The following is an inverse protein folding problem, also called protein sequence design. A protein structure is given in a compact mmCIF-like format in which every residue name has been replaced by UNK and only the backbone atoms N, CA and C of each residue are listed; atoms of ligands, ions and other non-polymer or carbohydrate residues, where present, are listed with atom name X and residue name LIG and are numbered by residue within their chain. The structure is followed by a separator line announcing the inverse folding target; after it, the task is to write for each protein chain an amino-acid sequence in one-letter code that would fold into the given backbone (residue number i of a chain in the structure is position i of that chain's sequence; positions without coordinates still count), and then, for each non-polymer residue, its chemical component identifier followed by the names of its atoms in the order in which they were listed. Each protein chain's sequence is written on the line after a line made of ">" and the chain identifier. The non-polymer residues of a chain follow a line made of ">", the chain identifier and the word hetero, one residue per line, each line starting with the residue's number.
data_IF_719814698452
#
_entry.id   IF_719814698452
#
_cell.length_a   1.000
_cell.length_b   1.000
_cell.length_c   1.000
_cell.angle_alpha   90.00
_cell.angle_beta   90.00
_cell.angle_gamma   90.00
#
_symmetry.space_group_name_H-M   'P 1'
#
loop_
_entity.id
_entity.type
_entity.pdbx_description
1 polymer ?
#
# COMPACT_ATOMS: atom_id res chain seq x y z
N UNK A 1 10.43 13.74 44.03
CA UNK A 1 9.39 12.90 43.59
C UNK A 1 8.52 13.59 43.18
N UNK A 2 7.82 14.53 43.25
CA UNK A 2 6.76 15.20 42.91
C UNK A 2 7.09 15.90 41.19
N UNK A 3 8.19 16.88 41.13
CA UNK A 3 8.71 17.28 40.20
C UNK A 3 9.31 16.00 39.44
N UNK A 4 9.53 14.90 39.49
CA UNK A 4 10.55 13.92 38.53
C UNK A 4 9.19 12.78 37.76
N UNK A 5 8.20 13.26 39.20
CA UNK A 5 6.77 12.42 38.48
C UNK A 5 6.13 13.04 37.60
N UNK A 6 6.38 15.12 37.26
CA UNK A 6 5.69 15.99 36.46
C UNK A 6 6.28 15.77 35.12
N UNK A 7 7.71 15.62 35.41
CA UNK A 7 8.84 15.18 34.44
C UNK A 7 8.59 14.06 33.31
N UNK A 8 8.04 13.16 33.98
CA UNK A 8 7.85 11.38 33.74
C UNK A 8 6.73 11.23 32.66
N UNK A 9 5.59 12.74 33.23
CA UNK A 9 4.26 12.42 32.61
C UNK A 9 4.58 12.94 31.17
N UNK A 10 5.32 14.42 31.26
CA UNK A 10 5.51 15.17 29.69
C UNK A 10 6.54 14.56 28.89
N UNK A 11 7.41 13.93 29.83
CA UNK A 11 8.19 12.85 28.38
C UNK A 11 7.71 11.60 27.65
N UNK A 12 6.40 11.46 28.68
CA UNK A 12 5.02 10.22 28.35
C UNK A 12 4.47 11.24 26.73
N UNK A 13 3.70 11.93 27.56
CA UNK A 13 2.78 12.90 26.30
C UNK A 13 3.90 13.15 25.28
N UNK A 14 4.66 13.45 25.04
CA UNK A 14 6.05 13.51 23.68
C UNK A 14 6.15 12.62 23.19
N UNK A 15 6.17 11.48 23.76
CA UNK A 15 6.39 10.16 23.20
C UNK A 15 4.63 10.24 22.36
N UNK A 16 3.69 10.07 23.07
CA UNK A 16 2.78 9.48 22.95
C UNK A 16 2.16 10.70 21.27
N UNK A 17 2.64 11.76 21.22
CA UNK A 17 2.12 12.17 20.16
C UNK A 17 2.97 12.15 19.21
N UNK A 18 4.74 11.61 19.39
CA UNK A 18 5.53 11.60 18.18
C UNK A 18 4.58 9.93 17.86
N UNK A 19 4.39 9.41 18.33
CA UNK A 19 3.46 7.80 18.33
C UNK A 19 2.14 8.01 17.00
N UNK A 20 1.73 9.47 17.89
CA UNK A 20 0.15 9.57 16.57
C UNK A 20 0.59 9.87 15.13
N UNK A 21 1.48 11.01 15.54
CA UNK A 21 2.53 11.38 14.22
C UNK A 21 2.61 10.30 13.15
N UNK A 22 3.62 9.22 13.68
CA UNK A 22 4.29 8.38 13.00
C UNK A 22 3.21 7.07 12.20
N UNK A 23 2.07 7.06 13.25
CA UNK A 23 1.04 6.45 12.89
C UNK A 23 0.10 6.74 11.83
N UNK A 24 -0.59 7.92 11.71
CA UNK A 24 -0.91 8.51 11.05
C UNK A 24 -0.14 8.84 9.36
N UNK A 25 1.82 9.02 9.34
CA UNK A 25 2.43 8.93 8.31
C UNK A 25 2.40 7.60 7.84
N UNK A 26 2.56 6.79 8.26
CA UNK A 26 2.20 5.40 8.35
C UNK A 26 0.99 4.89 7.38
N UNK A 27 -0.23 5.28 7.97
CA UNK A 27 -1.16 4.93 7.17
C UNK A 27 -1.75 6.11 5.99
N UNK A 28 -1.62 6.54 5.92
CA UNK A 28 -0.99 7.81 4.42
C UNK A 28 -0.21 7.07 3.68
N UNK A 29 0.95 6.43 3.83
CA UNK A 29 1.99 6.00 2.89
C UNK A 29 1.59 4.53 2.38
N UNK A 30 1.14 3.98 3.44
CA UNK A 30 0.39 2.46 3.45
C UNK A 30 -0.38 2.66 2.53
N UNK A 31 -1.33 3.43 2.42
CA UNK A 31 -2.61 3.78 1.51
C UNK A 31 -1.99 4.21 -0.05
N UNK A 32 -0.90 5.33 -0.20
CA UNK A 32 -0.39 5.48 -1.51
C UNK A 32 -0.19 4.49 -2.13
N UNK A 33 0.65 3.57 -1.29
CA UNK A 33 1.15 2.77 -1.51
C UNK A 33 0.61 1.31 -2.15
N UNK A 34 -0.53 0.93 -1.38
CA UNK A 34 -1.52 0.26 -1.76
C UNK A 34 -1.91 0.69 -3.07
N UNK A 35 -2.42 1.69 -3.56
CA UNK A 35 -3.51 2.33 -4.43
C UNK A 35 -1.69 1.90 -6.06
N UNK A 36 -0.62 2.60 -5.34
CA UNK A 36 0.40 1.98 -6.53
C UNK A 36 0.86 0.86 -7.00
N UNK A 37 0.51 -0.16 -5.80
CA UNK A 37 0.53 -2.03 -6.13
C UNK A 37 -0.40 -1.82 -7.26
N UNK A 38 -1.44 -1.93 -6.49
CA UNK A 38 -2.51 -1.94 -7.84
C UNK A 38 -2.78 -1.88 -9.39
N UNK A 39 -2.59 -0.25 -9.19
CA UNK A 39 -2.14 0.28 -10.42
C UNK A 39 -1.06 -0.50 -11.54
N UNK A 40 0.13 -0.41 -10.87
CA UNK A 40 1.05 -1.04 -11.61
C UNK A 40 1.30 -2.44 -11.97
N UNK A 41 1.08 -3.35 -10.92
CA UNK A 41 1.03 -4.43 -10.84
C UNK A 41 -0.29 -5.36 -10.93
N UNK A 42 -1.11 -5.09 -9.95
CA UNK A 42 -2.58 -5.62 -10.44
C UNK A 42 -3.52 -5.62 -11.44
N UNK A 43 -3.28 -4.18 -11.77
CA UNK A 43 -4.15 -4.15 -13.09
C UNK A 43 -3.78 -4.82 -14.20
N UNK A 44 -2.19 -4.56 -14.49
CA UNK A 44 -1.74 -4.95 -15.61
C UNK A 44 -1.61 -6.73 -15.35
N UNK A 45 -1.57 -7.31 -14.64
CA UNK A 45 -1.39 -8.66 -14.26
C UNK A 45 -3.18 -9.14 -14.60
N UNK A 46 -4.17 -8.68 -14.29
CA UNK A 46 -5.45 -8.57 -14.66
C UNK A 46 -5.59 -8.68 -16.08
N UNK A 47 -4.84 -7.58 -16.62
CA UNK A 47 -5.33 -7.03 -17.85
C UNK A 47 -4.93 -8.05 -18.97
N UNK A 48 -2.95 -8.51 -18.40
CA UNK A 48 -2.28 -9.72 -19.03
C UNK A 48 -3.50 -10.82 -19.40
N UNK A 49 -3.51 -11.39 -18.29
CA UNK A 49 -4.88 -12.67 -18.10
C UNK A 49 -5.95 -12.78 -18.73
N UNK A 50 -6.68 -11.34 -19.54
CA UNK A 50 -7.37 -11.52 -21.09
C UNK A 50 -7.20 -11.07 -22.16
N UNK A 51 -5.55 -10.44 -22.00
CA UNK A 51 -5.63 -10.15 -23.29
C UNK A 51 -4.51 -11.78 -24.29
N UNK A 52 -3.64 -11.95 -22.79
CA UNK A 52 -3.22 -12.91 -23.86
C UNK A 52 -3.50 -14.04 -24.60
N UNK A 53 -4.84 -15.07 -24.29
CA UNK A 53 -5.53 -15.83 -24.38
C UNK A 53 -6.18 -15.05 -25.51
N UNK A 54 -7.10 -14.13 -25.72
CA UNK A 54 -7.73 -13.19 -27.17
C UNK A 54 -6.42 -13.11 -27.94
N UNK A 55 -5.34 -13.02 -28.03
CA UNK A 55 -4.27 -12.98 -28.59
C UNK A 55 -3.95 -14.04 -29.04
N UNK A 56 -3.79 -14.79 -27.89
CA UNK A 56 -3.66 -16.22 -28.76
C UNK A 56 -4.60 -17.22 -29.80
N UNK A 57 -5.88 -16.55 -29.08
CA UNK A 57 -7.16 -17.23 -30.15
C UNK A 57 -6.87 -16.70 -31.44
N UNK A 58 -6.17 -15.16 -31.83
CA UNK A 58 -6.19 -14.25 -33.00
C UNK A 58 -5.47 -14.82 -33.83
N UNK A 59 -4.31 -15.43 -33.46
CA UNK A 59 -3.25 -15.78 -34.42
C UNK A 59 -3.43 -17.09 -34.70
N UNK A 60 -3.86 -18.37 -33.86
CA UNK A 60 -4.06 -19.63 -34.19
C UNK A 60 -5.19 -20.16 -34.74
N UNK A 61 -6.45 -19.25 -34.30
CA UNK A 61 -7.60 -20.35 -34.71
C UNK A 61 -8.18 -19.76 -36.42
N UNK A 62 -7.13 -18.99 -37.35
CA UNK A 62 -6.80 -19.09 -38.42
C UNK A 62 -5.86 -20.21 -38.85
N UNK A 63 -4.63 -20.63 -38.29
CA UNK A 63 -4.23 -21.77 -38.56
C UNK A 63 -4.46 -23.19 -38.12
N UNK A 64 -5.88 -22.98 -37.87
CA UNK A 64 -6.13 -24.34 -37.58
C UNK A 64 -7.62 -24.82 -38.05
N UNK A 65 -7.40 -23.83 -39.57
CA UNK A 65 -8.81 -24.46 -40.85
C UNK A 65 -7.58 -24.56 -41.76
#
# INVERSE_FOLDING_TARGET
>A
MEQEIKTKLEEQGAKIDAILESVEKTRKYFLTTMWITILVIVIPTIGLIFVIPAFLNSYLAPLAQ
#
